data_IF_809359341816
#
_entry.id   IF_809359341816
#
_cell.length_a   1.000
_cell.length_b   1.000
_cell.length_c   1.000
_cell.angle_alpha   90.00
_cell.angle_beta   90.00
_cell.angle_gamma   90.00
#
_symmetry.space_group_name_H-M   'P 1'
#
loop_
_entity.id
_entity.type
_entity.pdbx_description
1 polymer ?
#
# COMPACT_ATOMS: atom_id res chain seq x y z
N UNK A 1 4.80 9.84 -3.05
CA UNK A 1 5.08 9.47 -1.57
C UNK A 1 6.00 10.19 -1.08
N UNK A 2 6.67 9.95 -0.02
CA UNK A 2 7.55 10.25 1.38
C UNK A 2 8.92 9.53 0.52
N UNK A 3 10.00 9.95 1.11
CA UNK A 3 11.36 9.29 0.36
C UNK A 3 11.31 8.72 1.13
N UNK A 4 11.93 7.12 1.44
CA UNK A 4 12.35 6.38 1.96
C UNK A 4 13.69 6.49 2.35
N UNK A 5 13.90 7.81 3.05
CA UNK A 5 15.71 8.06 3.44
C UNK A 5 15.92 7.37 5.06
N UNK A 6 16.62 6.70 4.53
CA UNK A 6 17.32 5.52 4.98
C UNK A 6 16.91 4.11 5.71
N UNK A 7 17.83 2.99 5.84
CA UNK A 7 17.46 1.75 5.94
C UNK A 7 17.36 1.46 7.14
N UNK A 8 17.57 2.66 8.52
CA UNK A 8 17.63 2.46 10.11
C UNK A 8 16.28 2.64 10.32
N UNK A 9 15.47 3.39 9.25
CA UNK A 9 14.09 3.63 9.61
C UNK A 9 13.19 2.66 9.45
N UNK A 10 13.09 1.72 8.85
CA UNK A 10 12.15 0.58 8.21
C UNK A 10 12.38 -0.58 9.23
N UNK A 11 11.00 -0.26 9.86
CA UNK A 11 10.53 -0.95 10.83
C UNK A 11 9.14 -1.52 10.25
N UNK A 12 8.78 -2.48 11.79
CA UNK A 12 7.83 -3.35 11.32
C UNK A 12 6.23 -2.16 11.37
N UNK A 13 6.28 -1.45 11.88
CA UNK A 13 5.26 -0.69 11.94
C UNK A 13 5.45 0.39 10.73
N UNK A 14 6.71 0.90 10.64
CA UNK A 14 6.32 1.68 9.53
C UNK A 14 5.87 0.85 7.91
N UNK A 15 6.31 -0.20 8.27
CA UNK A 15 5.75 -1.16 6.82
C UNK A 15 4.46 -1.41 6.76
N UNK A 16 3.71 -1.65 7.89
CA UNK A 16 2.11 -1.97 8.33
C UNK A 16 1.66 -0.14 7.37
N UNK A 17 2.22 0.38 8.16
CA UNK A 17 1.35 2.11 7.72
C UNK A 17 1.56 2.52 6.23
N UNK A 18 2.61 1.89 5.53
CA UNK A 18 2.96 1.81 4.44
C UNK A 18 1.93 1.19 3.78
N UNK A 19 2.00 -0.31 3.74
CA UNK A 19 0.92 -1.01 3.10
C UNK A 19 -0.61 -0.61 3.20
N UNK A 20 -0.98 -0.20 4.19
CA UNK A 20 -2.07 0.87 4.80
C UNK A 20 -2.73 1.40 3.98
N UNK A 21 -1.39 2.33 3.42
CA UNK A 21 -2.00 3.67 2.71
C UNK A 21 -2.55 3.26 1.35
N UNK A 22 -2.90 1.86 0.95
CA UNK A 22 -3.31 1.96 -0.42
C UNK A 22 -4.56 1.24 0.08
N UNK A 23 -5.47 1.93 -0.28
CA UNK A 23 -7.09 1.48 0.11
C UNK A 23 -7.68 0.94 -1.63
N UNK A 24 -7.96 -0.41 -1.41
CA UNK A 24 -8.30 -0.93 -2.88
C UNK A 24 -9.97 -1.91 -2.62
N UNK A 25 -10.35 -1.29 -2.73
CA UNK A 25 -12.03 -1.56 -1.81
C UNK A 25 -12.65 -2.73 -3.38
N UNK A 26 -12.38 -2.35 -4.30
CA UNK A 26 -12.55 -3.46 -5.17
C UNK A 26 -11.58 -4.18 -5.83
N UNK A 27 -10.49 -4.54 -5.12
CA UNK A 27 -9.25 -5.50 -5.02
C UNK A 27 -8.76 -5.13 -6.62
N UNK A 28 -9.12 -3.97 -7.10
CA UNK A 28 -8.79 -3.53 -8.75
C UNK A 28 -6.87 -3.55 -8.87
N UNK A 29 -6.11 -3.06 -7.96
CA UNK A 29 -4.79 -2.94 -7.63
C UNK A 29 -4.26 -4.33 -6.56
N UNK A 30 -4.97 -5.49 -6.41
CA UNK A 30 -4.66 -6.46 -6.24
C UNK A 30 -2.83 -6.91 -6.26
N UNK A 31 -2.55 -6.81 -7.45
CA UNK A 31 -1.30 -7.25 -8.16
C UNK A 31 -0.30 -6.39 -6.87
N UNK A 32 -0.63 -5.17 -6.98
CA UNK A 32 0.71 -3.90 -6.37
C UNK A 32 0.19 -4.45 -4.64
N UNK A 33 -1.17 -4.26 -4.63
CA UNK A 33 -1.60 -4.23 -3.00
C UNK A 33 -1.44 -5.89 -2.05
N UNK A 34 -1.58 -7.14 -2.70
CA UNK A 34 -1.23 -8.47 -2.02
C UNK A 34 0.72 -8.63 -1.64
N UNK A 35 1.25 -8.39 -2.52
CA UNK A 35 2.47 -8.70 -2.32
C UNK A 35 3.23 -7.81 -1.43
N UNK A 36 3.62 -6.63 -0.84
CA UNK A 36 3.63 -5.81 0.42
C UNK A 36 2.63 -6.75 1.73
N UNK A 37 1.72 -7.36 1.80
CA UNK A 37 0.77 -8.03 2.42
C UNK A 37 1.40 -8.98 2.73
N UNK A 38 1.92 -10.33 1.62
CA UNK A 38 2.57 -11.06 1.79
C UNK A 38 3.76 -10.98 2.46
N UNK A 39 4.32 -9.61 2.16
CA UNK A 39 5.98 -9.39 3.20
C UNK A 39 5.04 -9.05 4.35
N UNK A 40 4.57 -8.45 5.05
CA UNK A 40 4.01 -8.12 5.90
C UNK A 40 3.88 -9.24 6.97
N UNK A 41 2.81 -10.41 6.49
CA UNK A 41 2.89 -11.36 7.27
C UNK A 41 4.34 -12.62 7.12
N UNK A 42 4.96 -12.21 6.36
CA UNK A 42 6.67 -12.98 6.66
C UNK A 42 6.86 -12.28 7.66
N UNK A 43 7.49 -10.71 7.55
CA UNK A 43 7.83 -10.03 8.98
C UNK A 43 7.69 -10.43 10.37
N UNK A 44 5.91 -10.74 10.58
CA UNK A 44 5.41 -11.47 11.65
C UNK A 44 5.85 -12.78 11.94
N UNK A 45 6.65 -13.39 11.27
CA UNK A 45 6.87 -14.60 11.69
C UNK A 45 8.37 -14.47 12.08
N UNK A 46 8.85 -13.31 12.04
CA UNK A 46 10.37 -12.96 12.80
C UNK A 46 10.45 -12.93 14.19
N UNK A 47 8.85 -12.38 14.76
CA UNK A 47 8.63 -12.32 15.88
C UNK A 47 9.68 -10.84 16.12
N UNK A 48 9.94 -10.23 15.80
CA UNK A 48 10.43 -8.76 15.89
C UNK A 48 9.73 -8.05 16.50
N UNK A 49 10.40 -7.19 17.71
CA UNK A 49 9.95 -5.72 17.81
C UNK A 49 8.89 -5.04 16.95
N UNK A 50 7.60 -4.04 16.59
CA UNK A 50 7.50 -3.50 16.25
C UNK A 50 8.26 -2.35 15.66
N UNK A 51 9.61 -1.74 16.54
CA UNK A 51 10.32 -0.32 16.03
C UNK A 51 11.97 -1.31 16.04
N UNK A 52 12.20 -2.26 16.28
CA UNK A 52 13.24 -3.03 15.49
C UNK A 52 13.95 -2.77 13.89
N UNK A 53 14.69 -2.88 13.79
CA UNK A 53 15.14 -2.70 12.29
C UNK A 53 14.85 -4.49 11.96
N UNK A 54 14.77 -3.91 10.54
CA UNK A 54 14.42 -5.68 9.24
C UNK A 54 16.00 -5.52 9.05
N UNK A 55 15.72 -6.79 8.61
CA UNK A 55 16.39 -7.88 8.15
C UNK A 55 16.86 -7.57 6.41
N UNK A 56 17.78 -7.19 5.83
CA UNK A 56 18.22 -7.08 4.22
C UNK A 56 17.19 -7.30 3.73
N UNK A 57 17.02 -8.95 3.70
CA UNK A 57 15.90 -9.75 3.08
C UNK A 57 14.51 -9.24 2.81
N UNK A 58 14.20 -8.52 3.75
CA UNK A 58 12.68 -7.96 3.93
C UNK A 58 12.97 -6.76 3.15
N UNK A 59 14.09 -6.10 3.35
CA UNK A 59 13.84 -4.20 3.37
C UNK A 59 14.07 -4.37 1.88
N UNK A 60 15.01 -5.22 1.10
CA UNK A 60 15.00 -4.30 -0.06
C UNK A 60 13.79 -5.35 -1.32
N UNK A 61 12.79 -6.08 -1.05
CA UNK A 61 11.59 -6.44 -1.76
C UNK A 61 10.74 -5.52 -1.21
N UNK A 62 10.54 -4.82 -0.09
CA UNK A 62 10.01 -3.64 -0.02
C UNK A 62 10.57 -2.40 -0.68
N UNK A 63 11.27 -2.29 -0.59
CA UNK A 63 11.87 -0.97 -1.18
C UNK A 63 11.70 -0.36 -2.92
N UNK A 64 11.66 -2.12 -3.31
CA UNK A 64 11.37 -2.33 -5.20
C UNK A 64 10.32 -2.10 -4.92
N UNK A 65 8.87 -2.58 -4.11
CA UNK A 65 7.54 -3.09 -4.42
C UNK A 65 7.26 -1.17 -4.18
N UNK A 66 8.15 -0.39 -3.29
CA UNK A 66 7.31 0.90 -2.91
C UNK A 66 8.18 1.97 -4.14
N UNK A 67 9.40 1.45 -5.07
CA UNK A 67 9.51 2.16 -6.25
C UNK A 67 8.48 1.88 -7.50
N UNK A 68 8.16 0.66 -7.48
CA UNK A 68 7.28 0.26 -8.31
C UNK A 68 5.81 0.99 -8.21
N UNK A 69 5.39 0.88 -7.46
CA UNK A 69 3.87 1.72 -6.53
C UNK A 69 3.63 2.76 -7.01
N UNK A 70 4.57 3.66 -7.34
CA UNK A 70 4.32 5.52 -7.84
C UNK A 70 3.81 4.98 -9.16
N UNK A 71 3.95 3.78 -9.71
CA UNK A 71 3.48 3.66 -11.08
C UNK A 71 1.94 3.65 -11.44
N UNK A 72 1.16 3.08 -10.02
CA UNK A 72 -0.09 3.17 -9.81
C UNK A 72 -1.23 4.42 -9.97
N UNK A 73 -0.44 5.70 -9.88
CA UNK A 73 -1.38 6.64 -10.64
C UNK A 73 -1.45 7.09 -12.39
N UNK A 74 -0.66 6.17 -12.83
CA UNK A 74 -0.64 5.92 -14.53
C UNK A 74 -1.89 5.08 -14.87
N UNK A 75 -2.54 4.30 -13.44
CA UNK A 75 -3.51 3.84 -14.12
C UNK A 75 -4.58 4.05 -14.34
N UNK A 76 -5.75 4.01 -15.34
CA UNK A 76 -7.02 4.30 -15.74
C UNK A 76 -7.69 3.53 -15.69
N UNK A 77 -8.93 3.23 -15.20
CA UNK A 77 -9.81 2.62 -15.08
C UNK A 77 -11.23 3.04 -16.14
N UNK A 78 -11.31 2.51 -17.33
CA UNK A 78 -11.96 2.86 -18.12
C UNK A 78 -13.63 2.96 -17.25
N UNK A 79 -14.76 4.11 -17.06
CA UNK A 79 -15.61 3.71 -15.82
C UNK A 79 -16.82 3.65 -17.03
N UNK A 80 -17.84 3.33 -17.30
CA UNK A 80 -19.06 3.13 -18.41
C UNK A 80 -19.70 3.72 -17.33
N UNK A 81 -20.07 5.13 -17.33
CA UNK A 81 -20.99 5.72 -16.73
C UNK A 81 -22.13 6.72 -17.48
N UNK A 82 -23.17 6.08 -17.66
CA UNK A 82 -24.05 7.37 -18.61
C UNK A 82 -24.40 8.55 -17.52
N UNK A 83 -23.64 9.49 -17.74
CA UNK A 83 -23.86 10.87 -16.59
C UNK A 83 -24.49 12.05 -17.67
N UNK A 84 -26.07 12.30 -17.25
CA UNK A 84 -27.13 13.19 -17.70
C UNK A 84 -27.10 14.06 -16.43
N UNK A 85 -27.89 15.34 -16.83
CA UNK A 85 -28.62 16.22 -15.94
C UNK A 85 -28.95 15.80 -14.29
N UNK A 86 -29.24 14.68 -14.16
CA UNK A 86 -30.08 14.39 -13.35
C UNK A 86 -29.35 13.23 -12.21
N UNK A 87 -27.73 12.88 -12.84
CA UNK A 87 -27.43 11.96 -12.50
C UNK A 87 -26.01 12.66 -11.11
N UNK A 88 -26.13 12.06 -10.07
CA UNK A 88 -25.49 12.99 -8.51
C UNK A 88 -24.65 11.43 -7.89
N UNK A 89 -23.75 12.28 -7.42
CA UNK A 89 -22.37 11.58 -7.36
C UNK A 89 -22.69 11.11 -5.52
N UNK A 90 -22.70 10.10 -5.00
CA UNK A 90 -22.54 10.07 -3.91
C UNK A 90 -21.60 9.05 -3.33
N UNK A 91 -21.24 10.19 -2.01
CA UNK A 91 -19.94 9.81 -1.51
C UNK A 91 -19.96 9.81 0.19
N UNK A 92 -20.29 8.09 0.48
CA UNK A 92 -20.04 7.64 1.72
C UNK A 92 -18.82 7.36 2.54
N UNK A 93 -18.47 8.16 3.31
CA UNK A 93 -17.32 7.89 4.55
C UNK A 93 -17.92 7.65 5.38
N UNK A 94 -17.22 6.67 6.49
CA UNK A 94 -17.30 6.20 7.67
C UNK A 94 -16.36 7.86 8.61
N UNK A 95 -17.18 7.83 9.68
CA UNK A 95 -16.32 8.62 10.82
C UNK A 95 -15.42 7.80 11.86
N UNK A 96 -13.92 8.34 11.56
CA UNK A 96 -12.87 7.96 11.84
C UNK A 96 -13.10 8.60 13.56
#
# INVERSE_FOLDING_TARGET
MENLKSKNNITKRFILAAVQKIFDPLGILCSETLPPKILLQNIWKLKLSWDSSLPDDVVKPLLKWWNEVNRLSDIEIPRDFEINVTTQMHVFVDAC
#
